data_IF_667084809194
#
_entry.id   IF_667084809194
#
_cell.length_a   1.000
_cell.length_b   1.000
_cell.length_c   1.000
_cell.angle_alpha   90.00
_cell.angle_beta   90.00
_cell.angle_gamma   90.00
#
_symmetry.space_group_name_H-M   'P 1'
#
loop_
_entity.id
_entity.type
_entity.pdbx_description
1 polymer ?
#
# COMPACT_ATOMS: atom_id res chain seq x y z
N UNK A 1 -2.54 14.04 -20.71
CA UNK A 1 -2.60 14.64 -18.92
C UNK A 1 -0.64 14.25 -18.25
N UNK A 2 -0.12 13.54 -18.82
CA UNK A 2 1.09 13.16 -18.13
C UNK A 2 1.86 14.89 -18.22
N UNK A 3 2.19 15.41 -19.42
CA UNK A 3 2.81 16.37 -20.06
C UNK A 3 2.41 17.65 -19.28
N UNK A 4 0.91 17.71 -19.11
CA UNK A 4 0.33 18.80 -18.65
C UNK A 4 0.26 18.92 -16.84
N UNK A 5 0.55 17.65 -16.39
CA UNK A 5 0.77 17.57 -15.03
C UNK A 5 2.19 17.97 -14.80
N UNK A 6 3.27 18.22 -15.47
CA UNK A 6 4.63 18.36 -15.85
C UNK A 6 4.41 20.54 -15.99
N UNK A 7 3.55 20.21 -16.23
CA UNK A 7 3.17 22.36 -16.47
C UNK A 7 2.60 23.05 -15.97
N UNK A 8 1.87 21.86 -15.09
CA UNK A 8 0.88 22.88 -13.66
C UNK A 8 1.78 23.52 -12.57
N UNK A 9 2.09 25.22 -11.91
CA UNK A 9 2.52 25.35 -11.27
C UNK A 9 1.60 25.82 -9.88
N UNK A 10 0.51 25.20 -9.73
CA UNK A 10 -0.08 25.03 -8.61
C UNK A 10 -1.32 23.91 -8.58
N UNK A 11 -1.68 23.83 -7.21
CA UNK A 11 -2.57 22.52 -6.69
C UNK A 11 -3.93 22.45 -7.54
N UNK A 12 -4.57 24.06 -7.89
CA UNK A 12 -5.49 24.16 -9.13
C UNK A 12 -5.16 23.48 -10.14
N UNK A 13 -4.12 24.00 -10.54
CA UNK A 13 -3.59 23.72 -12.12
C UNK A 13 -4.05 21.85 -11.67
N UNK A 14 -3.02 21.71 -11.57
CA UNK A 14 -2.90 20.34 -11.35
C UNK A 14 -4.24 19.35 -11.05
N UNK A 15 -5.01 20.04 -10.00
CA UNK A 15 -6.59 19.31 -9.87
C UNK A 15 -7.33 19.23 -11.21
N UNK A 16 -7.44 20.68 -12.09
CA UNK A 16 -7.67 20.54 -13.55
C UNK A 16 -7.00 19.06 -14.75
N UNK A 17 -5.93 19.43 -14.16
CA UNK A 17 -5.27 18.06 -15.07
C UNK A 17 -6.22 16.86 -14.63
N UNK A 18 -5.98 16.61 -13.61
CA UNK A 18 -6.52 14.94 -12.99
C UNK A 18 -8.06 14.82 -13.61
N UNK A 19 -8.84 16.33 -13.12
CA UNK A 19 -9.97 16.38 -13.68
C UNK A 19 -11.14 15.47 -14.88
N UNK A 20 -9.69 15.16 -15.98
CA UNK A 20 -10.18 14.96 -17.19
C UNK A 20 -9.62 13.25 -17.33
N UNK A 21 -9.46 12.33 -16.42
CA UNK A 21 -9.62 11.19 -16.07
C UNK A 21 -8.46 10.46 -17.20
N UNK A 22 -7.59 10.74 -17.54
CA UNK A 22 -6.76 10.43 -18.76
C UNK A 22 -6.00 9.51 -18.26
N UNK A 23 -5.47 9.26 -17.33
CA UNK A 23 -4.69 8.15 -17.05
C UNK A 23 -4.75 7.52 -16.42
N UNK A 24 -4.47 5.64 -16.89
CA UNK A 24 -5.05 4.73 -16.17
C UNK A 24 -5.41 4.79 -14.33
N UNK A 25 -6.40 3.60 -13.84
CA UNK A 25 -6.05 3.37 -12.72
C UNK A 25 -4.81 3.60 -11.86
N UNK A 26 -4.59 5.04 -11.30
CA UNK A 26 -3.01 4.96 -10.40
C UNK A 26 -3.34 5.86 -9.15
N UNK A 27 -2.25 4.89 -8.22
CA UNK A 27 -2.28 6.16 -7.16
C UNK A 27 -1.71 7.41 -7.17
N UNK A 28 -2.03 8.24 -7.12
CA UNK A 28 -1.36 9.19 -7.26
C UNK A 28 -0.86 10.26 -5.92
N UNK A 29 0.20 10.25 -5.65
CA UNK A 29 -0.02 11.77 -4.66
C UNK A 29 0.73 13.02 -5.04
N UNK A 30 0.51 13.99 -4.50
CA UNK A 30 1.34 15.56 -4.81
C UNK A 30 1.45 15.83 -3.53
N UNK A 31 2.30 16.78 -3.47
CA UNK A 31 2.70 17.99 -2.46
C UNK A 31 3.78 19.42 -3.43
N UNK A 32 3.47 20.20 -2.59
CA UNK A 32 3.66 21.65 -3.16
C UNK A 32 4.57 22.12 -2.16
N UNK A 33 5.48 22.84 -2.48
CA UNK A 33 6.33 24.28 -1.58
C UNK A 33 4.75 24.92 -1.07
N UNK A 34 3.77 24.94 -1.37
CA UNK A 34 2.64 26.09 -0.28
C UNK A 34 2.12 25.17 0.52
N UNK A 35 2.62 23.57 0.73
CA UNK A 35 2.34 22.71 2.20
C UNK A 35 0.92 21.49 1.37
N UNK A 36 0.41 22.18 0.23
CA UNK A 36 -0.53 21.46 -0.26
C UNK A 36 -0.17 19.79 -0.34
N UNK A 37 -0.98 18.85 -0.04
CA UNK A 37 -0.94 17.44 0.06
C UNK A 37 -1.56 16.33 -0.11
N UNK A 38 -1.64 15.89 -1.28
CA UNK A 38 -2.96 14.69 -1.68
C UNK A 38 -2.20 13.43 -2.26
N UNK A 39 -3.41 12.50 -1.61
CA UNK A 39 -4.02 11.25 -2.30
C UNK A 39 -4.88 11.13 -2.79
N UNK A 40 -4.63 10.61 -4.22
CA UNK A 40 -5.73 10.10 -5.37
C UNK A 40 -5.94 8.97 -5.99
N UNK A 41 -7.02 8.54 -5.70
CA UNK A 41 -7.08 7.21 -6.47
C UNK A 41 -7.44 7.43 -7.88
N UNK A 42 -6.79 7.58 -8.50
CA UNK A 42 -6.80 8.32 -9.97
C UNK A 42 -7.82 7.29 -11.07
N UNK A 43 -8.54 7.01 -11.69
CA UNK A 43 -8.62 6.46 -13.19
C UNK A 43 -10.54 6.58 -13.66
N UNK A 44 -10.38 5.71 -14.55
CA UNK A 44 -11.76 5.68 -14.92
C UNK A 44 -12.34 4.98 -14.97
N UNK A 45 -13.17 5.04 -13.93
CA UNK A 45 -13.64 3.76 -13.08
C UNK A 45 -15.11 3.78 -13.10
N UNK A 46 -15.81 3.31 -13.99
CA UNK A 46 -16.60 2.40 -14.62
C UNK A 46 -17.75 2.73 -13.38
N UNK A 47 -19.24 3.13 -13.80
CA UNK A 47 -20.36 2.97 -12.29
C UNK A 47 -21.29 2.04 -12.44
N UNK A 48 -21.45 0.97 -11.60
CA UNK A 48 -21.47 -0.58 -11.86
C UNK A 48 -23.17 -0.21 -10.63
N UNK A 49 -24.21 -0.75 -11.12
CA UNK A 49 -24.79 -1.42 -10.77
C UNK A 49 -25.09 -2.30 -9.29
N UNK A 50 -24.54 -3.35 -9.71
CA UNK A 50 -24.20 -4.25 -9.02
C UNK A 50 -22.90 -5.06 -9.12
N UNK A 51 -22.48 -5.99 -8.37
CA UNK A 51 -21.29 -6.81 -8.45
C UNK A 51 -20.13 -5.83 -7.22
N UNK A 52 -18.75 -6.66 -6.87
CA UNK A 52 -17.79 -6.29 -6.20
C UNK A 52 -16.54 -5.90 -6.78
N UNK A 53 -15.51 -5.97 -6.44
CA UNK A 53 -14.21 -5.91 -7.21
C UNK A 53 -13.90 -6.75 -8.16
N UNK A 54 -14.12 -8.62 -6.89
CA UNK A 54 -14.19 -9.61 -7.50
C UNK A 54 -14.44 -10.29 -8.40
N UNK A 55 -15.79 -9.18 -8.43
CA UNK A 55 -17.01 -10.14 -9.62
C UNK A 55 -16.30 -9.32 -11.00
N UNK A 56 -16.12 -8.17 -10.88
CA UNK A 56 -15.88 -7.44 -12.09
C UNK A 56 -13.94 -7.44 -12.48
N UNK A 57 -13.59 -8.10 -11.58
CA UNK A 57 -12.04 -8.62 -11.84
C UNK A 57 -11.78 -9.66 -12.29
N UNK A 58 -13.06 -10.56 -12.35
CA UNK A 58 -12.86 -12.03 -13.28
C UNK A 58 -13.51 -12.11 -14.50
N UNK A 59 -14.06 -13.12 -14.61
CA UNK A 59 -14.61 -13.55 -16.12
C UNK A 59 -16.34 -12.91 -16.10
N UNK A 60 -16.80 -11.98 -16.51
CA UNK A 60 -18.28 -11.33 -16.57
C UNK A 60 -18.77 -11.64 -17.97
N UNK A 61 -20.09 -12.10 -18.15
CA UNK A 61 -20.41 -12.95 -19.19
C UNK A 61 -20.46 -11.99 -20.41
N UNK A 62 -20.02 -11.99 -21.80
CA UNK A 62 -20.15 -10.91 -22.30
C UNK A 62 -21.44 -10.90 -23.60
N UNK A 63 -22.33 -11.71 -23.02
CA UNK A 63 -23.70 -12.02 -23.98
C UNK A 63 -25.16 -11.31 -23.55
N UNK A 64 -24.71 -10.20 -22.21
CA UNK A 64 -25.52 -9.37 -21.85
C UNK A 64 -25.14 -7.74 -21.85
N UNK A 65 -26.25 -7.08 -22.10
CA UNK A 65 -25.81 -5.73 -21.76
C UNK A 65 -25.76 -5.08 -20.61
N UNK A 66 -26.07 -5.68 -19.61
CA UNK A 66 -26.08 -5.10 -18.37
C UNK A 66 -24.59 -4.95 -17.84
N UNK A 67 -23.32 -5.90 -18.35
CA UNK A 67 -22.43 -5.60 -18.02
C UNK A 67 -21.89 -4.74 -18.86
N UNK A 68 -22.25 -3.91 -19.82
CA UNK A 68 -21.86 -2.73 -20.56
C UNK A 68 -21.52 -1.36 -19.70
N UNK A 69 -20.52 -0.99 -19.56
CA UNK A 69 -20.07 0.42 -19.05
C UNK A 69 -20.48 1.43 -19.80
N UNK A 70 -21.73 2.01 -19.34
CA UNK A 70 -22.94 3.01 -20.00
C UNK A 70 -21.97 4.38 -19.22
N UNK A 71 -21.52 4.60 -18.11
CA UNK A 71 -21.32 5.58 -17.08
C UNK A 71 -20.13 5.91 -16.40
N UNK A 72 -18.94 6.36 -16.42
CA UNK A 72 -17.76 6.60 -15.43
C UNK A 72 -18.14 7.45 -14.51
N UNK A 73 -17.45 7.34 -13.21
CA UNK A 73 -17.32 8.25 -12.34
C UNK A 73 -16.53 9.47 -12.14
N UNK A 74 -17.01 10.61 -11.86
CA UNK A 74 -16.52 11.74 -12.06
C UNK A 74 -15.14 12.00 -11.04
N UNK A 75 -14.90 12.71 -11.24
CA UNK A 75 -13.11 13.33 -10.50
C UNK A 75 -13.75 13.31 -8.99
N UNK A 76 -15.11 14.07 -8.74
CA UNK A 76 -15.78 14.65 -7.24
C UNK A 76 -15.35 13.36 -6.52
N UNK A 77 -16.30 11.95 -7.30
CA UNK A 77 -16.19 10.72 -6.72
C UNK A 77 -15.05 9.97 -6.57
N UNK A 78 -14.38 10.58 -6.87
CA UNK A 78 -13.22 9.27 -7.03
C UNK A 78 -12.64 9.50 -5.21
N UNK A 79 -11.88 8.37 -4.34
CA UNK A 79 -11.37 8.72 -3.52
C UNK A 79 -10.36 9.36 -3.33
N UNK A 80 -10.39 10.31 -2.69
CA UNK A 80 -9.03 11.49 -2.45
C UNK A 80 -9.06 11.85 -1.04
N UNK A 81 -8.04 12.14 -0.44
CA UNK A 81 -7.57 12.61 0.66
C UNK A 81 -6.51 14.00 0.36
N UNK A 82 -7.16 15.31 1.07
CA UNK A 82 -6.44 16.35 0.77
C UNK A 82 -6.30 17.31 2.07
N UNK A 83 -4.27 17.36 2.16
CA UNK A 83 -4.11 18.26 3.78
C UNK A 83 -5.31 17.16 4.81
N UNK A 84 -5.03 16.11 5.14
CA UNK A 84 -5.36 15.65 6.08
C UNK A 84 -4.60 16.09 7.44
N UNK A 85 -5.41 16.43 8.86
CA UNK A 85 -4.60 16.72 9.81
C UNK A 85 -3.57 15.80 10.93
N UNK A 86 -3.69 14.53 10.11
CA UNK A 86 -1.81 13.18 10.03
C UNK A 86 -0.56 14.25 9.44
N UNK A 87 -1.29 15.26 8.52
CA UNK A 87 0.00 16.10 7.61
C UNK A 87 0.70 14.98 6.57
N UNK A 88 -0.04 14.22 6.56
CA UNK A 88 1.19 12.67 5.63
C UNK A 88 0.10 12.20 4.78
N UNK A 89 0.20 11.22 3.37
CA UNK A 89 -0.63 10.80 2.98
C UNK A 89 0.61 9.58 2.17
N UNK A 90 0.09 8.56 2.20
CA UNK A 90 1.12 7.48 1.75
C UNK A 90 0.20 6.52 0.31
N UNK A 91 0.96 5.19 -0.01
CA UNK A 91 0.19 4.14 -0.63
C UNK A 91 1.20 3.67 -0.83
N UNK A 92 0.91 2.24 -0.50
CA UNK A 92 1.75 1.10 -0.71
C UNK A 92 1.23 -0.30 -1.48
N UNK A 93 0.02 0.61 -2.56
CA UNK A 93 -0.96 -0.07 -3.09
C UNK A 93 -1.91 -0.95 -2.30
N UNK A 94 -2.10 -0.20 -1.09
CA UNK A 94 -3.26 -0.96 -0.46
C UNK A 94 -4.53 0.32 -0.91
N UNK A 95 -5.60 -0.04 -0.28
CA UNK A 95 -6.91 0.78 -0.96
C UNK A 95 -6.93 2.04 -0.18
N UNK A 96 -7.96 2.97 -0.86
CA UNK A 96 -7.94 4.52 -0.94
C UNK A 96 -8.06 4.74 0.83
N UNK A 97 -9.35 4.18 1.20
CA UNK A 97 -9.00 4.53 3.02
C UNK A 97 -7.79 4.03 3.59
N UNK A 98 -6.69 3.64 3.23
CA UNK A 98 -5.75 3.36 3.82
C UNK A 98 -4.20 4.32 3.57
N UNK A 99 -4.76 5.99 3.13
CA UNK A 99 -3.90 6.70 2.38
C UNK A 99 -3.03 7.36 3.88
N UNK A 100 -4.04 7.77 4.67
CA UNK A 100 -3.69 7.89 5.92
C UNK A 100 -3.80 7.97 6.88
N UNK A 101 -3.22 8.32 8.66
CA UNK A 101 -4.12 7.36 9.81
C UNK A 101 -3.54 8.86 10.64
N UNK A 102 -5.25 8.62 11.58
CA UNK A 102 -6.37 8.44 11.56
C UNK A 102 -6.92 8.33 9.95
N UNK A 103 -7.68 7.26 9.59
CA UNK A 103 -8.08 7.11 8.05
C UNK A 103 -9.20 8.53 7.94
N UNK A 104 -9.65 8.89 7.19
CA UNK A 104 -10.37 10.23 6.32
C UNK A 104 -11.83 9.37 6.12
N UNK A 105 -11.29 8.06 5.41
CA UNK A 105 -12.47 7.20 4.78
C UNK A 105 -12.68 5.72 5.64
N UNK A 106 -13.95 5.18 5.22
CA UNK A 106 -13.79 4.05 5.73
C UNK A 106 -14.66 2.61 4.33
N UNK A 107 -14.28 1.59 4.24
CA UNK A 107 -14.41 1.10 3.23
C UNK A 107 -16.04 1.24 2.20
N UNK A 108 -16.75 1.59 3.28
CA UNK A 108 -18.54 1.36 3.07
C UNK A 108 -19.06 3.07 2.37
N UNK A 109 -17.58 3.78 2.28
CA UNK A 109 -17.80 5.41 2.28
C UNK A 109 -17.74 5.63 0.82
N UNK A 110 -17.44 3.89 0.17
CA UNK A 110 -17.67 3.68 -1.63
C UNK A 110 -18.11 2.44 -2.07
N UNK A 111 -18.32 2.78 -3.19
CA UNK A 111 -19.32 1.38 -3.78
C UNK A 111 -18.29 0.09 -3.96
N UNK A 112 -18.48 -1.32 -4.00
CA UNK A 112 -17.82 -2.23 -3.26
C UNK A 112 -16.87 -2.65 -4.64
N UNK A 113 -17.32 -2.37 -5.61
CA UNK A 113 -16.62 -2.37 -6.64
C UNK A 113 -14.97 -1.45 -7.22
N UNK A 114 -14.99 -0.39 -6.08
CA UNK A 114 -13.89 0.44 -5.97
C UNK A 114 -12.73 -0.16 -5.65
N UNK A 115 -12.84 -0.80 -4.67
CA UNK A 115 -11.56 -1.33 -4.55
C UNK A 115 -12.09 -2.71 -3.11
N UNK A 116 -11.18 -3.71 -2.65
CA UNK A 116 -11.59 -4.84 -1.96
C UNK A 116 -11.35 -4.05 -0.46
N UNK A 117 -11.96 -5.11 0.35
CA UNK A 117 -11.64 -4.35 1.86
C UNK A 117 -11.22 -5.75 2.46
N UNK A 118 -10.00 -5.32 3.18
CA UNK A 118 -9.12 -6.37 3.39
C UNK A 118 -7.85 -5.39 4.47
N UNK A 119 -7.10 -6.13 5.51
CA UNK A 119 -6.29 -6.15 6.46
C UNK A 119 -4.86 -5.18 5.69
N UNK A 120 -4.49 -4.27 6.31
CA UNK A 120 -3.61 -3.29 5.32
C UNK A 120 -2.28 -4.31 5.53
N UNK A 121 -1.52 -4.25 4.56
CA UNK A 121 -0.77 -5.03 4.51
C UNK A 121 0.56 -4.62 5.66
N UNK A 122 1.80 -5.55 5.58
CA UNK A 122 2.70 -5.19 6.65
C UNK A 122 3.70 -3.82 5.97
N UNK A 123 4.02 -3.79 4.58
CA UNK A 123 4.42 -2.54 3.66
C UNK A 123 3.73 -1.37 4.41
N UNK A 124 2.22 -1.31 4.44
CA UNK A 124 1.40 -0.05 4.76
C UNK A 124 1.12 0.16 5.93
N UNK A 125 1.39 -0.85 7.06
CA UNK A 125 1.58 -0.47 8.27
C UNK A 125 2.92 -0.32 8.30
N UNK A 126 3.85 -0.50 8.07
CA UNK A 126 5.11 0.02 8.14
C UNK A 126 5.60 1.51 8.18
N UNK A 127 5.06 1.70 6.57
CA UNK A 127 4.86 3.15 5.89
C UNK A 127 3.81 4.14 6.94
N UNK A 128 2.59 3.55 7.32
CA UNK A 128 2.14 4.36 8.13
C UNK A 128 2.77 4.57 9.57
N UNK A 129 3.23 3.71 9.91
CA UNK A 129 4.17 4.09 11.30
C UNK A 129 5.26 5.25 11.60
N UNK A 130 6.26 4.49 10.24
CA UNK A 130 7.23 5.44 10.34
C UNK A 130 7.12 7.18 9.97
N UNK A 131 5.71 7.40 9.16
CA UNK A 131 5.21 8.56 9.14
C UNK A 131 4.63 9.26 10.13
N UNK A 132 4.19 8.31 11.00
CA UNK A 132 2.95 9.06 12.26
C UNK A 132 4.30 8.65 13.26
N UNK A 133 5.24 8.18 13.76
CA UNK A 133 5.97 8.25 14.58
C UNK A 133 7.02 9.66 14.04
N UNK A 134 6.92 9.77 13.14
CA UNK A 134 8.62 11.05 12.85
C UNK A 134 8.66 12.09 12.93
N UNK A 135 7.01 13.02 13.07
CA UNK A 135 6.76 14.04 13.26
C UNK A 135 7.40 14.84 11.61
N UNK A 136 7.87 16.12 11.77
CA UNK A 136 8.86 17.31 10.68
C UNK A 136 9.82 16.38 10.47
N UNK A 137 9.95 16.14 9.28
CA UNK A 137 10.81 15.18 8.61
C UNK A 137 12.23 16.46 7.56
N UNK A 138 13.48 16.53 8.15
CA UNK A 138 14.22 17.00 6.72
C UNK A 138 13.89 15.89 5.88
N UNK A 139 14.48 16.42 4.41
CA UNK A 139 14.90 15.47 3.14
C UNK A 139 15.31 14.32 3.32
N UNK A 140 16.63 14.16 3.98
CA UNK A 140 17.33 13.29 4.20
C UNK A 140 16.68 12.55 5.06
N UNK A 141 15.62 12.46 6.09
CA UNK A 141 15.32 11.65 6.85
C UNK A 141 14.21 11.03 6.22
N UNK A 142 13.23 11.50 5.19
CA UNK A 142 12.18 10.96 4.50
C UNK A 142 13.29 10.09 3.82
N UNK A 143 14.34 10.51 3.22
CA UNK A 143 14.63 9.74 1.96
C UNK A 143 15.31 8.16 3.04
N UNK A 144 15.30 8.38 3.86
CA UNK A 144 16.25 7.23 4.79
C UNK A 144 14.38 6.18 5.12
N UNK A 145 13.30 7.18 5.09
CA UNK A 145 11.78 6.06 5.68
C UNK A 145 11.57 5.48 4.36
N UNK A 146 11.81 6.37 3.02
CA UNK A 146 11.11 5.99 1.98
C UNK A 146 11.93 4.89 0.99
N UNK A 147 13.67 5.07 1.63
CA UNK A 147 14.49 3.80 1.24
C UNK A 147 14.35 2.74 2.43
N UNK A 148 13.70 2.43 3.27
CA UNK A 148 13.79 1.44 4.50
C UNK A 148 13.76 0.30 4.15
N UNK A 149 14.48 -0.52 4.49
CA UNK A 149 14.08 -2.33 4.02
C UNK A 149 13.71 -3.21 5.24
N UNK A 150 13.19 -2.03 6.18
CA UNK A 150 13.08 -2.77 7.40
C UNK A 150 11.70 -3.66 7.39
N UNK A 151 11.53 -4.80 7.72
CA UNK A 151 10.61 -5.75 7.78
C UNK A 151 9.89 -5.65 8.62
N UNK A 152 8.18 -5.03 9.11
CA UNK A 152 7.75 -5.42 9.98
C UNK A 152 7.42 -6.84 10.07
N UNK A 153 7.02 -7.64 9.41
CA UNK A 153 6.32 -9.18 9.81
C UNK A 153 7.67 -9.69 10.09
N UNK A 154 8.48 -9.66 10.16
CA UNK A 154 10.06 -9.97 11.01
C UNK A 154 10.21 -9.46 12.30
N UNK A 155 9.99 -8.31 12.62
CA UNK A 155 9.38 -7.87 14.09
C UNK A 155 8.60 -8.67 15.22
N UNK A 156 7.70 -9.10 13.74
CA UNK A 156 6.09 -9.58 14.85
C UNK A 156 6.32 -10.99 15.06
N UNK A 157 7.39 -11.60 14.39
CA UNK A 157 7.23 -13.58 14.12
C UNK A 157 8.70 -13.83 14.30
N UNK A 158 9.78 -13.38 14.26
CA UNK A 158 10.86 -13.57 14.93
C UNK A 158 11.01 -13.88 16.63
N UNK A 159 10.71 -13.37 17.21
CA UNK A 159 11.14 -13.85 18.52
C UNK A 159 10.42 -15.01 18.79
N UNK A 160 9.35 -15.87 18.33
CA UNK A 160 8.46 -16.85 18.29
C UNK A 160 9.44 -18.02 17.35
N UNK A 161 9.59 -17.48 16.49
CA UNK A 161 10.83 -18.41 15.44
C UNK A 161 11.78 -18.62 16.07
N UNK A 162 12.36 -17.85 16.92
CA UNK A 162 13.51 -18.19 17.57
C UNK A 162 13.45 -19.33 18.77
N UNK A 163 12.38 -18.75 19.35
CA UNK A 163 11.67 -19.50 20.71
C UNK A 163 11.64 -21.20 20.18
N UNK A 164 10.99 -21.05 18.79
CA UNK A 164 10.55 -22.73 18.46
C UNK A 164 11.67 -23.52 17.85
N UNK A 165 12.93 -22.76 17.42
CA UNK A 165 14.00 -23.05 17.13
C UNK A 165 14.92 -23.69 17.91
N UNK A 166 15.15 -22.78 19.80
CA UNK A 166 15.77 -23.50 20.57
C UNK A 166 15.11 -24.69 21.03
N UNK A 167 13.87 -24.95 20.71
CA UNK A 167 13.61 -26.62 21.48
C UNK A 167 13.67 -27.53 20.27
N UNK A 168 14.22 -27.27 19.17
CA UNK A 168 14.51 -28.43 18.17
C UNK A 168 15.82 -28.97 18.58
N UNK A 169 16.04 -30.18 18.34
CA UNK A 169 17.18 -31.18 18.17
C UNK A 169 18.09 -30.95 16.93
N UNK A 170 17.92 -30.41 15.78
CA UNK A 170 18.81 -30.06 14.72
C UNK A 170 19.45 -29.31 15.03
N UNK A 171 21.34 -29.38 14.57
CA UNK A 171 22.02 -28.79 14.81
C UNK A 171 21.78 -27.81 13.74
N UNK A 172 21.42 -27.93 12.45
CA UNK A 172 21.69 -26.85 11.56
C UNK A 172 20.67 -25.93 11.79
N UNK A 173 18.75 -26.40 12.52
CA UNK A 173 17.98 -24.93 13.25
C UNK A 173 18.71 -24.08 14.03
N UNK A 174 19.74 -24.64 14.98
CA UNK A 174 20.35 -23.83 15.84
C UNK A 174 21.13 -23.02 14.84
N UNK A 175 22.14 -23.06 13.92
CA UNK A 175 23.10 -22.20 13.47
C UNK A 175 21.87 -21.47 12.41
N UNK A 176 20.68 -21.53 11.82
CA UNK A 176 19.90 -20.57 11.16
C UNK A 176 19.43 -19.64 12.52
N UNK A 177 19.42 -20.28 13.61
CA UNK A 177 18.42 -19.04 14.53
C UNK A 177 20.05 -18.25 14.72
N UNK A 178 21.40 -18.55 14.81
CA UNK A 178 21.74 -17.89 15.56
C UNK A 178 22.13 -16.35 14.42
N UNK A 179 22.07 -17.11 12.98
CA UNK A 179 22.18 -15.94 12.02
C UNK A 179 20.65 -14.79 12.09
N UNK A 180 19.65 -15.54 12.65
CA UNK A 180 18.80 -14.57 12.62
C UNK A 180 18.35 -14.23 13.81
N UNK A 181 18.79 -14.37 14.90
CA UNK A 181 19.38 -13.84 16.05
C UNK A 181 19.96 -12.33 16.19
N UNK A 182 21.37 -12.49 14.99
CA UNK A 182 22.23 -11.39 14.70
C UNK A 182 21.40 -10.31 13.82
N UNK A 183 20.50 -10.75 13.07
CA UNK A 183 19.98 -9.94 12.26
C UNK A 183 19.14 -8.14 12.24
N UNK A 184 19.67 -7.21 11.76
CA UNK A 184 18.77 -6.09 12.36
C UNK A 184 17.51 -5.71 11.11
N UNK A 185 17.03 -7.01 11.06
CA UNK A 185 15.73 -7.06 10.25
C UNK A 185 15.58 -6.29 8.59
N UNK A 186 17.24 -5.77 8.26
CA UNK A 186 16.34 -4.85 7.34
C UNK A 186 17.35 -6.14 6.04
N UNK A 187 16.43 -5.74 4.68
CA UNK A 187 16.64 -6.40 3.95
C UNK A 187 17.51 -5.85 2.95
N UNK A 188 19.08 -6.16 2.80
CA UNK A 188 19.56 -5.20 2.41
C UNK A 188 20.75 -6.54 1.24
N UNK A 189 21.60 -6.41 0.28
CA UNK A 189 21.79 -7.12 -0.85
C UNK A 189 23.36 -7.78 -0.48
N UNK A 190 24.00 -7.56 1.25
CA UNK A 190 25.07 -8.67 1.42
C UNK A 190 24.43 -8.89 3.09
N UNK A 191 23.19 -8.77 3.07
CA UNK A 191 22.26 -9.70 3.95
C UNK A 191 21.42 -11.28 4.07
N UNK A 192 22.52 -12.03 4.19
CA UNK A 192 22.30 -13.75 4.24
C UNK A 192 21.03 -13.78 5.16
N UNK A 193 20.76 -13.15 6.42
CA UNK A 193 19.55 -13.12 7.49
C UNK A 193 18.33 -13.17 6.66
N UNK A 194 18.21 -12.15 5.85
CA UNK A 194 17.33 -11.61 5.23
C UNK A 194 16.63 -12.86 4.01
N UNK A 195 17.48 -13.24 3.46
CA UNK A 195 17.33 -14.59 2.38
C UNK A 195 17.34 -15.47 3.15
N UNK A 196 17.40 -15.95 4.03
CA UNK A 196 17.12 -17.33 5.11
C UNK A 196 15.71 -17.16 5.21
N UNK A 197 15.50 -15.73 6.37
CA UNK A 197 14.20 -15.60 7.02
C UNK A 197 13.06 -15.62 5.52
N UNK A 198 13.49 -15.18 4.02
CA UNK A 198 12.06 -14.92 3.23
C UNK A 198 11.74 -16.50 2.90
N UNK A 199 13.15 -17.14 2.85
CA UNK A 199 12.44 -18.65 2.24
C UNK A 199 11.81 -19.60 3.49
N UNK A 200 11.68 -19.11 4.38
CA UNK A 200 11.67 -19.73 6.03
C UNK A 200 9.69 -19.34 5.74
N UNK A 201 9.79 -17.99 5.51
CA UNK A 201 8.43 -17.05 5.37
C UNK A 201 7.48 -17.45 4.21
N UNK A 202 8.49 -17.74 3.24
CA UNK A 202 7.63 -18.76 1.72
C UNK A 202 7.13 -19.83 1.89
N UNK A 203 7.96 -20.80 2.89
CA UNK A 203 7.66 -22.22 3.53
C UNK A 203 6.38 -22.59 4.39
N UNK A 204 6.55 -21.19 5.28
CA UNK A 204 5.54 -21.16 6.09
C UNK A 204 4.10 -20.71 5.69
N UNK A 205 4.02 -19.77 5.14
CA UNK A 205 3.20 -19.10 4.33
C UNK A 205 2.13 -20.34 3.22
N UNK A 206 3.12 -21.37 2.47
CA UNK A 206 2.41 -22.38 1.54
C UNK A 206 2.06 -23.61 2.32
N UNK A 207 2.55 -23.69 3.34
CA UNK A 207 1.97 -24.51 4.55
C UNK A 207 0.58 -24.14 5.28
N UNK A 208 0.31 -22.60 5.41
CA UNK A 208 -0.66 -22.27 5.53
C UNK A 208 -1.65 -21.52 4.26
N UNK A 209 -2.70 -22.29 3.81
CA UNK A 209 -3.48 -21.50 2.96
C UNK A 209 -4.37 -20.26 3.66
N UNK A 210 -3.69 -19.45 3.18
CA UNK A 210 -4.19 -17.91 3.66
C UNK A 210 -3.44 -16.74 4.21
N UNK A 211 -2.00 -16.89 3.68
CA UNK A 211 -1.18 -15.43 3.85
C UNK A 211 -0.95 -15.55 2.68
N UNK A 212 -1.76 -14.77 1.63
CA UNK A 212 -1.34 -13.70 0.62
C UNK A 212 -1.99 -12.23 1.11
#
# INVERSE_FOLDING_TARGET
QYFDMLQATSFAEFTKVMERLQVPTFNITYADKEGNIQYLYNGILPKHEQGDLAFWTGLVPGDSSEYVWNEVHDYADLPKVINPESGFVQNANDPPWLATYPAVYKYHDFPPYVAVEGPMSFRAQNAVRMMAESGKLSFEQFEKIKTSTYSLMTERVLDDLLTAAAESNDEMVHQAAQVLKAWDRQFGVDNRAGILFENWAELFAGKRSGFS
#
